data_IF_969688153233
#
_entry.id   IF_969688153233
#
_cell.length_a   1.000
_cell.length_b   1.000
_cell.length_c   1.000
_cell.angle_alpha   90.00
_cell.angle_beta   90.00
_cell.angle_gamma   90.00
#
_symmetry.space_group_name_H-M   'P 1'
#
loop_
_entity.id
_entity.type
_entity.pdbx_description
1 polymer ?
#
# COMPACT_ATOMS: atom_id res chain seq x y z
N UNK A 1 4.40 -29.62 7.60
CA UNK A 1 4.56 -28.79 6.09
C UNK A 1 6.40 -28.50 6.19
N UNK A 2 6.68 -27.49 6.56
CA UNK A 2 7.77 -26.99 6.71
C UNK A 2 9.20 -27.95 6.22
N UNK A 3 9.58 -29.08 6.32
CA UNK A 3 10.39 -29.91 5.97
C UNK A 3 10.03 -29.77 4.52
N UNK A 4 8.86 -30.12 3.82
CA UNK A 4 8.67 -30.16 2.73
C UNK A 4 8.45 -28.78 1.68
N UNK A 5 8.73 -27.50 2.15
CA UNK A 5 8.26 -26.47 1.82
C UNK A 5 9.26 -25.57 2.02
N UNK A 6 9.84 -24.71 1.03
CA UNK A 6 10.93 -23.69 1.48
C UNK A 6 10.19 -22.05 2.29
N UNK A 7 9.03 -21.76 1.84
CA UNK A 7 8.15 -20.84 2.51
C UNK A 7 6.56 -21.10 2.26
N UNK A 8 6.04 -19.91 3.01
CA UNK A 8 4.60 -19.94 3.09
C UNK A 8 4.24 -18.42 2.14
N UNK A 9 3.40 -18.83 1.10
CA UNK A 9 2.68 -17.17 1.10
C UNK A 9 1.07 -17.42 1.16
N UNK A 10 0.78 -16.52 2.21
CA UNK A 10 -1.03 -16.47 2.39
C UNK A 10 -1.43 -15.53 1.78
N UNK A 11 -2.57 -16.05 1.45
CA UNK A 11 -3.42 -15.34 0.45
C UNK A 11 -4.72 -15.25 0.59
N UNK A 12 -6.36 -14.51 0.73
CA UNK A 12 -7.25 -14.62 0.36
C UNK A 12 -7.85 -14.83 2.00
N UNK A 13 -6.76 -14.40 2.63
CA UNK A 13 -7.52 -14.62 4.32
C UNK A 13 -7.69 -13.18 4.89
N UNK A 14 -9.14 -13.07 5.03
CA UNK A 14 -9.75 -12.38 5.29
C UNK A 14 -9.64 -11.13 7.06
N UNK A 15 -9.60 -10.19 7.42
CA UNK A 15 -9.16 -9.56 7.93
C UNK A 15 -10.07 -9.34 9.40
N UNK A 16 -10.03 -9.79 10.53
CA UNK A 16 -8.74 -10.13 11.15
C UNK A 16 -8.43 -10.88 11.21
N UNK A 17 -8.59 -12.34 10.85
CA UNK A 17 -8.35 -13.52 10.88
C UNK A 17 -6.75 -13.66 10.25
N UNK A 18 -6.29 -13.07 9.63
CA UNK A 18 -5.23 -12.99 8.55
C UNK A 18 -4.40 -12.59 9.46
N UNK A 19 -3.98 -11.29 10.32
CA UNK A 19 -3.60 -11.37 11.53
C UNK A 19 -2.68 -12.14 12.28
N UNK A 20 -3.48 -12.79 13.24
CA UNK A 20 -3.17 -14.15 14.10
C UNK A 20 -2.87 -15.30 13.18
N UNK A 21 -3.17 -15.64 12.14
CA UNK A 21 -2.93 -16.57 11.42
C UNK A 21 -1.45 -16.87 10.76
N UNK A 22 -1.32 -14.85 10.18
CA UNK A 22 0.09 -14.96 9.89
C UNK A 22 1.33 -14.91 11.32
N UNK A 23 0.90 -14.87 12.28
CA UNK A 23 2.10 -14.33 13.26
C UNK A 23 1.98 -16.04 13.89
N UNK A 24 1.44 -16.44 14.32
CA UNK A 24 1.08 -17.99 14.82
C UNK A 24 2.22 -18.37 13.65
N UNK A 25 1.96 -18.51 12.57
CA UNK A 25 3.11 -19.35 11.59
C UNK A 25 4.02 -18.75 11.36
N UNK A 26 4.26 -17.22 11.43
CA UNK A 26 5.92 -17.14 11.66
C UNK A 26 6.78 -17.45 12.99
N UNK A 27 5.93 -17.79 14.06
CA UNK A 27 6.15 -18.10 15.31
C UNK A 27 6.51 -19.61 15.09
N UNK A 28 5.55 -20.28 14.58
CA UNK A 28 5.35 -21.92 14.59
C UNK A 28 6.28 -22.61 13.16
N UNK A 29 6.93 -21.74 12.46
CA UNK A 29 7.07 -22.48 11.23
C UNK A 29 8.79 -21.67 11.17
N UNK A 30 9.64 -22.84 11.13
CA UNK A 30 11.22 -22.03 10.79
C UNK A 30 11.63 -21.68 9.11
N UNK A 31 10.47 -21.37 8.24
CA UNK A 31 10.22 -21.40 6.89
C UNK A 31 9.97 -19.79 7.16
N UNK A 32 9.90 -18.76 6.06
CA UNK A 32 9.42 -17.55 5.51
C UNK A 32 8.00 -17.79 5.72
N UNK A 33 7.38 -17.02 6.24
CA UNK A 33 6.04 -16.67 5.86
C UNK A 33 5.51 -15.19 5.24
N UNK A 34 4.89 -15.18 4.30
CA UNK A 34 4.79 -13.55 4.20
C UNK A 34 2.75 -13.96 3.27
N UNK A 35 2.28 -12.94 4.20
CA UNK A 35 0.75 -12.74 3.22
C UNK A 35 0.79 -11.34 2.43
N UNK A 36 0.72 -11.71 1.39
CA UNK A 36 0.43 -11.00 0.07
C UNK A 36 0.09 -9.96 0.05
N UNK A 37 -1.53 -10.24 0.53
CA UNK A 37 -2.38 -8.91 0.29
C UNK A 37 -2.43 -7.81 1.34
N UNK A 38 -1.40 -8.20 2.25
CA UNK A 38 -0.98 -7.22 3.19
C UNK A 38 0.13 -6.43 3.16
N UNK A 39 1.07 -7.39 2.64
CA UNK A 39 2.63 -6.99 2.26
C UNK A 39 3.01 -6.90 1.14
N UNK A 40 2.70 -7.65 0.64
CA UNK A 40 2.72 -7.30 -0.93
C UNK A 40 1.98 -6.02 -1.58
N UNK A 41 0.55 -6.14 -1.07
CA UNK A 41 0.13 -4.68 -1.31
C UNK A 41 0.78 -2.97 -1.08
N UNK A 42 1.35 -3.23 0.14
CA UNK A 42 1.98 -2.59 0.86
C UNK A 42 3.54 -1.94 0.12
N UNK A 43 3.96 -2.83 -0.48
CA UNK A 43 5.22 -2.69 -1.08
C UNK A 43 5.21 -1.83 -1.84
N UNK A 44 4.37 -2.84 -2.65
CA UNK A 44 3.87 -2.22 -4.18
C UNK A 44 3.13 -0.73 -4.23
N UNK A 45 2.44 -0.67 -3.23
CA UNK A 45 1.68 1.01 -2.72
C UNK A 45 2.96 2.09 -3.07
N UNK A 46 3.54 1.45 -1.49
CA UNK A 46 4.87 2.61 -1.70
C UNK A 46 5.52 2.87 -2.64
N UNK A 47 6.37 2.28 -3.65
CA UNK A 47 7.05 1.74 -4.76
C UNK A 47 6.54 2.48 -5.86
N UNK A 48 5.15 2.56 -5.64
CA UNK A 48 4.53 3.47 -6.99
C UNK A 48 4.39 4.99 -6.55
N UNK A 49 4.11 4.87 -5.08
CA UNK A 49 4.13 6.10 -4.24
C UNK A 49 5.58 6.72 -4.71
N UNK A 50 6.36 6.56 -4.34
CA UNK A 50 7.88 7.05 -4.51
C UNK A 50 8.24 7.72 -5.86
N UNK A 51 7.91 6.96 -7.06
CA UNK A 51 7.85 7.59 -8.53
C UNK A 51 6.53 8.33 -8.25
N UNK A 52 5.50 8.19 -8.50
CA UNK A 52 4.39 9.17 -8.16
C UNK A 52 4.69 10.60 -7.84
N UNK A 53 5.25 10.40 -6.62
CA UNK A 53 5.75 12.29 -6.00
C UNK A 53 6.73 12.51 -6.70
N UNK A 54 7.99 12.12 -7.46
CA UNK A 54 8.89 12.50 -8.29
C UNK A 54 7.90 12.99 -9.40
N UNK A 55 7.24 12.55 -9.62
CA UNK A 55 6.64 13.16 -11.27
C UNK A 55 5.90 14.18 -11.02
N UNK A 56 5.15 14.83 -9.44
CA UNK A 56 4.55 15.72 -9.09
C UNK A 56 5.63 16.79 -8.54
N UNK A 57 6.74 16.66 -8.21
CA UNK A 57 7.55 17.08 -7.65
C UNK A 57 7.19 17.73 -5.88
N UNK A 58 6.95 16.59 -5.85
CA UNK A 58 6.46 16.65 -4.14
C UNK A 58 7.36 15.89 -3.13
N UNK A 59 7.18 16.33 -2.25
CA UNK A 59 8.23 15.34 -1.25
C UNK A 59 7.51 14.43 0.05
N UNK A 60 7.49 12.89 -0.03
CA UNK A 60 6.72 12.67 0.70
C UNK A 60 6.56 12.49 2.40
N UNK A 61 8.02 13.05 2.78
CA UNK A 61 7.44 13.78 4.17
C UNK A 61 6.80 15.38 4.14
N UNK A 62 6.25 15.63 3.95
CA UNK A 62 5.63 16.52 3.41
C UNK A 62 4.63 17.09 3.17
N UNK A 63 3.96 15.41 2.68
CA UNK A 63 2.54 15.06 1.84
C UNK A 63 1.32 14.66 2.87
N UNK A 64 0.12 15.13 3.19
CA UNK A 64 -1.25 14.82 3.75
C UNK A 64 -1.63 13.76 2.64
N UNK A 65 -1.79 12.39 3.54
CA UNK A 65 -2.23 11.00 2.58
C UNK A 65 -3.28 11.16 3.45
N UNK A 66 -4.28 10.39 2.58
CA UNK A 66 -5.62 10.11 3.16
C UNK A 66 -5.69 8.49 2.55
N UNK A 67 -5.45 7.28 3.70
CA UNK A 67 -6.00 5.79 3.65
C UNK A 67 -7.49 5.59 3.41
N UNK A 68 -8.11 5.34 2.98
CA UNK A 68 -9.69 4.40 3.14
C UNK A 68 -9.45 3.14 2.97
N UNK A 69 -9.72 2.35 4.26
CA UNK A 69 -9.44 0.83 4.42
C UNK A 69 -8.88 0.31 5.57
N UNK A 70 -9.15 0.27 6.78
CA UNK A 70 -8.69 -0.54 7.50
C UNK A 70 -8.84 -1.61 7.83
N UNK A 71 -8.57 -2.16 7.20
CA UNK A 71 -8.16 -3.43 6.88
C UNK A 71 -6.83 -4.46 6.45
N UNK A 72 -6.66 -5.31 6.37
CA UNK A 72 -5.39 -5.92 6.22
C UNK A 72 -4.64 -5.50 5.51
N UNK A 73 -4.72 -4.75 4.01
CA UNK A 73 -3.91 -3.86 3.15
C UNK A 73 -3.38 -2.73 3.59
N UNK A 74 -4.68 -1.81 4.00
CA UNK A 74 -4.87 -0.45 4.65
C UNK A 74 -3.51 -0.79 5.68
N UNK A 75 -3.40 -1.72 6.94
CA UNK A 75 -2.93 -1.53 7.99
C UNK A 75 -1.40 -1.61 7.65
N UNK A 76 -0.84 -2.46 6.70
CA UNK A 76 0.34 -3.24 6.54
C UNK A 76 0.88 -1.55 5.21
N UNK A 77 -0.34 -1.14 5.00
CA UNK A 77 0.18 0.31 3.89
C UNK A 77 0.32 1.23 4.92
N UNK A 78 0.00 1.64 6.19
CA UNK A 78 -0.03 2.54 6.87
C UNK A 78 1.10 2.23 7.82
N UNK A 79 1.49 1.09 7.83
CA UNK A 79 3.04 0.62 8.63
C UNK A 79 3.99 1.34 7.72
N UNK A 80 3.79 0.58 6.75
CA UNK A 80 5.14 1.12 5.51
C UNK A 80 5.53 2.41 5.29
N UNK A 81 4.40 2.63 4.84
CA UNK A 81 4.24 4.46 4.79
C UNK A 81 5.11 5.35 5.88
N UNK A 82 5.05 4.73 7.19
CA UNK A 82 5.31 5.69 8.69
C UNK A 82 6.56 5.27 8.52
N UNK A 83 7.24 3.98 8.41
CA UNK A 83 8.17 3.59 8.68
C UNK A 83 9.46 4.40 7.32
N UNK A 84 8.79 4.46 5.83
CA UNK A 84 9.39 5.24 5.11
C UNK A 84 9.58 6.59 5.22
N UNK A 85 8.77 7.07 6.16
CA UNK A 85 8.42 8.60 7.00
C UNK A 85 7.93 9.72 5.85
N UNK A 86 6.46 9.35 6.10
CA UNK A 86 5.73 10.04 5.17
C UNK A 86 5.22 10.60 6.22
N UNK A 87 4.61 12.17 5.70
CA UNK A 87 4.12 13.41 6.43
C UNK A 87 2.78 13.20 7.20
N UNK A 88 2.38 13.51 7.17
CA UNK A 88 0.63 13.56 7.60
C UNK A 88 0.15 11.99 6.94
N UNK A 89 -0.54 11.28 8.14
CA UNK A 89 -1.34 10.12 7.55
C UNK A 89 -2.75 10.00 8.37
N UNK A 90 -3.83 9.64 7.75
CA UNK A 90 -4.73 9.93 8.24
C UNK A 90 -5.76 8.60 7.67
N UNK A 91 -6.12 7.66 8.15
CA UNK A 91 -6.96 6.43 7.98
C UNK A 91 -8.04 6.63 7.94
N UNK A 92 -8.95 6.17 7.03
CA UNK A 92 -10.54 6.43 7.08
C UNK A 92 -11.13 5.23 7.31
N UNK A 93 -12.61 4.75 8.02
CA UNK A 93 -13.18 3.53 7.89
C UNK A 93 -14.84 4.31 7.56
N UNK A 94 -15.60 3.26 7.50
CA UNK A 94 -16.91 3.51 6.96
C UNK A 94 -17.91 4.41 8.34
N UNK A 95 -17.46 4.50 9.43
CA UNK A 95 -17.16 5.43 10.28
C UNK A 95 -17.01 7.32 10.52
N UNK A 96 -15.58 7.60 9.63
CA UNK A 96 -15.26 8.53 9.41
C UNK A 96 -13.43 8.18 9.81
N UNK A 97 -12.93 8.76 10.70
CA UNK A 97 -11.19 9.05 10.52
C UNK A 97 -10.85 8.49 11.76
N UNK A 98 -10.08 7.65 12.03
CA UNK A 98 -9.30 6.63 13.13
C UNK A 98 -8.79 7.85 14.03
N UNK A 99 -9.39 8.27 15.28
CA UNK A 99 -8.69 9.35 16.07
C UNK A 99 -8.98 9.05 17.22
N UNK A 100 -8.21 9.56 18.03
CA UNK A 100 -8.57 9.63 19.59
C UNK A 100 -9.68 9.64 20.43
N UNK A 101 -10.83 10.25 19.67
CA UNK A 101 -12.26 10.56 19.95
C UNK A 101 -13.43 9.66 19.60
N UNK A 102 -12.24 8.34 18.89
CA UNK A 102 -13.44 7.18 18.71
C UNK A 102 -12.84 6.28 20.02
N UNK A 103 -14.29 5.53 20.61
CA UNK A 103 -14.73 4.86 21.41
C UNK A 103 -15.19 3.33 20.49
N UNK A 104 -15.35 2.97 19.69
CA UNK A 104 -15.88 2.58 18.66
C UNK A 104 -15.01 1.22 18.03
N UNK A 105 -13.59 1.78 18.19
CA UNK A 105 -12.51 1.16 17.39
C UNK A 105 -12.19 -0.45 18.14
N UNK A 106 -12.18 -1.57 17.31
CA UNK A 106 -11.48 -2.85 17.91
C UNK A 106 -10.37 -2.69 17.96
N UNK A 107 -10.04 -3.79 18.35
CA UNK A 107 -8.09 -4.03 18.49
C UNK A 107 -7.04 -3.60 17.34
N UNK A 108 -7.03 -4.40 16.29
CA UNK A 108 -6.95 -3.80 15.06
C UNK A 108 -6.77 -2.64 14.51
N UNK A 109 -7.73 -1.80 14.86
CA UNK A 109 -7.80 -0.17 14.82
C UNK A 109 -7.23 0.67 15.48
N UNK A 110 -7.48 -0.42 17.04
CA UNK A 110 -6.55 0.34 17.88
C UNK A 110 -5.17 0.76 17.97
N UNK A 111 -4.50 -0.79 17.28
CA UNK A 111 -3.73 -0.72 16.84
C UNK A 111 -2.38 -0.18 16.01
N UNK A 112 -3.36 0.25 14.81
CA UNK A 112 -3.29 0.81 13.99
C UNK A 112 -3.03 2.34 13.82
N UNK A 113 -3.84 2.96 14.91
CA UNK A 113 -3.08 4.06 15.65
C UNK A 113 -1.94 4.65 15.96
N UNK A 114 -0.98 3.68 16.23
CA UNK A 114 -0.07 3.77 16.62
C UNK A 114 1.01 4.41 15.14
N UNK A 115 0.46 4.06 14.11
CA UNK A 115 0.84 4.44 12.69
C UNK A 115 0.67 5.34 11.99
N UNK A 116 -0.67 6.18 12.69
CA UNK A 116 -1.84 7.63 11.94
C UNK A 116 -1.30 8.88 12.96
N UNK A 117 -2.10 10.01 12.13
CA UNK A 117 -2.08 11.48 12.99
C UNK A 117 -3.74 11.25 13.55
N UNK A 118 -3.97 10.79 14.62
CA UNK A 118 -5.16 10.73 15.19
C UNK A 118 -5.67 12.25 16.05
N UNK A 119 -5.49 13.13 15.94
CA UNK A 119 -5.50 14.40 16.33
C UNK A 119 -6.81 14.86 15.79
N UNK A 120 -6.97 14.59 14.58
CA UNK A 120 -8.04 14.87 13.74
C UNK A 120 -9.37 13.76 14.05
N UNK A 121 -10.95 14.35 14.22
CA UNK A 121 -11.84 13.89 13.58
C UNK A 121 -12.95 14.17 12.44
N UNK A 122 -13.49 13.27 11.97
CA UNK A 122 -14.14 13.52 10.83
C UNK A 122 -14.45 12.58 9.42
N UNK A 123 -15.02 13.39 8.66
CA UNK A 123 -15.89 12.38 7.45
C UNK A 123 -14.23 12.14 6.70
N UNK A 124 -14.98 11.33 5.56
CA UNK A 124 -13.74 11.29 4.46
C UNK A 124 -13.69 12.51 3.59
N UNK A 125 -14.59 13.00 3.70
CA UNK A 125 -14.66 14.51 3.08
C UNK A 125 -13.93 15.53 4.06
N UNK A 126 -14.13 15.33 5.18
CA UNK A 126 -13.02 16.22 6.11
C UNK A 126 -11.66 15.95 5.89
N UNK A 127 -11.43 14.70 6.15
CA UNK A 127 -10.02 14.22 5.68
C UNK A 127 -9.16 14.25 4.18
N UNK A 128 -10.08 14.16 2.91
CA UNK A 128 -9.45 14.69 1.77
C UNK A 128 -9.17 16.05 1.77
N UNK A 129 -9.70 16.91 2.37
CA UNK A 129 -9.50 18.52 2.11
C UNK A 129 -8.13 18.65 2.09
N UNK A 130 -7.52 19.34 1.06
CA UNK A 130 -5.90 19.33 1.36
C UNK A 130 -4.96 18.32 1.30
N UNK A 131 -5.87 16.86 1.47
CA UNK A 131 -4.62 15.86 1.14
C UNK A 131 -3.95 15.99 -0.58
N UNK A 132 -2.79 15.55 -0.80
CA UNK A 132 -1.93 15.35 -1.25
C UNK A 132 -1.86 14.14 -2.35
N UNK A 133 -2.72 12.80 -1.40
CA UNK A 133 -2.27 11.62 -1.59
C UNK A 133 -3.51 10.97 -1.06
N UNK A 134 -4.42 10.28 -2.16
CA UNK A 134 -5.46 9.07 -1.56
C UNK A 134 -5.37 8.01 -1.86
N UNK A 135 -5.15 6.85 -0.60
CA UNK A 135 -5.11 5.88 -1.07
C UNK A 135 -6.42 4.94 -0.54
N UNK A 136 -6.95 4.36 -2.01
CA UNK A 136 -8.27 3.62 -1.47
C UNK A 136 -8.27 1.63 -1.84
N UNK A 137 -8.49 1.28 -0.52
CA UNK A 137 -8.00 -0.55 -0.32
C UNK A 137 -9.72 -0.58 0.10
N UNK A 138 -10.30 -0.12 -0.17
CA UNK A 138 -11.80 -0.65 0.53
C UNK A 138 -12.99 -0.83 -0.56
N UNK A 139 -14.11 0.04 -0.96
CA UNK A 139 -15.03 0.10 -1.31
C UNK A 139 -15.25 0.77 -2.60
N UNK A 140 -15.35 0.16 -3.60
CA UNK A 140 -16.02 0.93 -5.34
C UNK A 140 -17.15 2.52 -5.21
N UNK A 141 -16.66 3.60 -5.35
CA UNK A 141 -16.87 4.76 -6.03
C UNK A 141 -17.09 5.58 -4.38
N UNK A 142 -16.39 5.48 -3.60
CA UNK A 142 -15.99 5.78 -2.27
C UNK A 142 -15.68 7.47 -2.66
N UNK A 143 -14.49 8.27 -3.79
CA UNK A 143 -13.72 8.92 -4.35
C UNK A 143 -14.81 9.81 -5.29
N UNK A 144 -15.23 10.55 -4.94
CA UNK A 144 -16.10 11.73 -6.10
C UNK A 144 -15.56 13.11 -6.84
N UNK A 145 -15.26 13.77 -7.72
CA UNK A 145 -14.97 14.38 -8.42
C UNK A 145 -14.95 15.75 -7.47
N UNK A 146 -15.88 15.71 -6.61
CA UNK A 146 -15.72 17.10 -5.60
C UNK A 146 -15.10 17.50 -4.57
N UNK A 147 -14.81 15.58 -4.02
CA UNK A 147 -13.71 15.43 -3.31
C UNK A 147 -12.27 15.89 -3.78
N UNK A 148 -11.77 15.28 -5.50
CA UNK A 148 -10.34 15.51 -5.85
C UNK A 148 -10.67 16.77 -6.09
N UNK A 149 -11.54 18.02 -6.12
CA UNK A 149 -11.16 19.36 -6.36
C UNK A 149 -11.35 19.93 -4.79
N UNK A 150 -11.25 19.22 -4.08
CA UNK A 150 -10.66 19.83 -2.71
C UNK A 150 -9.29 19.26 -2.26
N UNK A 151 -9.05 18.38 -2.55
CA UNK A 151 -7.27 18.10 -2.66
C UNK A 151 -6.34 18.98 -3.15
N UNK A 152 -5.26 19.33 -2.85
CA UNK A 152 -4.07 20.02 -3.06
C UNK A 152 -4.04 20.13 -4.69
N UNK A 153 -2.90 21.00 -4.91
CA UNK A 153 -2.69 20.93 -6.45
C UNK A 153 -1.98 19.45 -6.86
N UNK A 154 -1.84 19.16 -8.19
CA UNK A 154 -1.42 17.84 -8.57
C UNK A 154 -1.93 16.35 -7.83
N UNK A 155 -2.75 15.94 -7.30
CA UNK A 155 -3.46 15.29 -6.66
C UNK A 155 -3.05 13.60 -7.27
N UNK A 156 -2.41 13.23 -5.94
CA UNK A 156 -2.09 11.37 -6.60
C UNK A 156 -3.21 10.40 -6.21
N UNK A 157 -3.51 9.64 -6.81
CA UNK A 157 -4.84 8.56 -6.67
C UNK A 157 -4.41 7.13 -6.60
N UNK A 158 -4.48 6.50 -5.32
CA UNK A 158 -4.33 5.41 -6.12
C UNK A 158 -5.89 4.30 -5.29
N UNK A 159 -6.73 4.19 -6.12
CA UNK A 159 -7.68 3.36 -6.52
C UNK A 159 -7.72 1.77 -6.36
N UNK A 160 -7.67 1.37 -5.51
CA UNK A 160 -7.07 -0.15 -5.72
C UNK A 160 -7.85 -1.08 -4.57
N UNK A 161 -9.37 -0.73 -5.35
CA UNK A 161 -10.32 -1.28 -4.72
C UNK A 161 -10.72 -2.48 -5.85
N UNK A 162 -10.80 -3.92 -5.68
CA UNK A 162 -11.31 -4.72 -6.59
C UNK A 162 -12.55 -5.60 -6.69
N UNK A 163 -13.41 -5.58 -7.79
CA UNK A 163 -12.94 -5.67 -9.13
C UNK A 163 -13.09 -3.97 -9.78
N UNK A 164 -13.70 -2.84 -8.56
CA UNK A 164 -13.82 -2.25 -9.21
C UNK A 164 -13.55 -0.56 -8.44
N UNK A 165 -12.26 0.10 -8.68
CA UNK A 165 -12.01 0.78 -8.06
C UNK A 165 -13.11 1.84 -7.04
N UNK A 166 -12.03 2.78 -6.25
CA UNK A 166 -13.50 3.69 -5.62
C UNK A 166 -13.35 4.79 -6.06
N UNK A 167 -12.62 5.21 -7.56
CA UNK A 167 -13.14 6.29 -9.00
C UNK A 167 -12.55 5.32 -10.04
N UNK A 168 -13.52 5.82 -10.86
CA UNK A 168 -12.79 5.29 -12.42
C UNK A 168 -11.73 5.95 -13.06
N UNK A 169 -10.50 5.48 -13.27
CA UNK A 169 -9.67 6.26 -14.04
C UNK A 169 -9.91 7.41 -14.82
N UNK A 170 -10.70 7.17 -15.72
CA UNK A 170 -11.38 8.26 -16.43
C UNK A 170 -11.72 9.46 -15.87
N UNK A 171 -12.55 9.33 -15.14
CA UNK A 171 -13.59 10.19 -14.14
C UNK A 171 -12.19 11.33 -13.02
N UNK A 172 -11.46 10.17 -12.48
CA UNK A 172 -10.27 10.64 -11.48
C UNK A 172 -9.29 11.92 -12.68
N UNK A 173 -8.94 11.55 -13.88
CA UNK A 173 -8.36 12.31 -15.06
C UNK A 173 -9.17 13.48 -15.36
N UNK A 174 -10.26 13.57 -15.88
CA UNK A 174 -11.32 14.36 -15.75
C UNK A 174 -11.30 15.21 -14.50
N UNK A 175 -10.97 14.50 -13.35
CA UNK A 175 -11.00 15.87 -12.05
C UNK A 175 -9.99 16.47 -11.78
N UNK A 176 -9.09 16.29 -12.47
CA UNK A 176 -7.46 16.49 -12.79
C UNK A 176 -6.67 16.27 -11.32
N UNK A 177 -7.06 15.07 -11.42
CA UNK A 177 -5.68 13.54 -10.99
C UNK A 177 -4.60 14.11 -11.75
N UNK A 178 -3.32 14.16 -11.21
CA UNK A 178 -1.97 14.02 -11.92
C UNK A 178 -1.38 12.28 -11.51
N UNK A 179 -1.42 12.11 -11.14
CA UNK A 179 -1.44 10.60 -11.81
C UNK A 179 -1.86 9.63 -10.50
N UNK A 180 -2.75 8.63 -11.24
CA UNK A 180 -3.85 7.94 -11.73
C UNK A 180 -2.81 6.10 -11.30
N UNK A 181 -3.55 5.45 -10.33
CA UNK A 181 -3.05 3.87 -10.31
C UNK A 181 -4.30 2.76 -9.87
N UNK A 182 -4.37 2.03 -9.91
CA UNK A 182 -5.35 1.18 -10.10
C UNK A 182 -4.67 -0.21 -9.46
N UNK A 183 -5.54 -1.27 -8.85
CA UNK A 183 -5.34 -2.55 -9.19
C UNK A 183 -5.76 -3.79 -10.68
N UNK A 184 -6.48 -2.80 -11.70
CA UNK A 184 -6.43 -3.45 -12.40
C UNK A 184 -5.47 -3.81 -13.75
N UNK A 185 -5.28 -4.54 -14.40
CA UNK A 185 -4.41 -4.69 -15.96
C UNK A 185 -4.79 -4.05 -17.17
N UNK A 186 -6.08 -3.43 -16.74
CA UNK A 186 -6.32 -3.06 -18.54
C UNK A 186 -6.43 -1.07 -18.33
N UNK A 187 -5.75 -0.77 -17.13
CA UNK A 187 -5.38 0.65 -17.20
C UNK A 187 -3.55 1.04 -16.53
N UNK A 188 -3.42 2.22 -17.01
CA UNK A 188 -2.00 2.29 -16.60
C UNK A 188 -1.66 2.25 -15.05
N UNK A 189 -0.33 2.04 -15.03
CA UNK A 189 0.05 1.93 -13.34
C UNK A 189 -0.79 1.19 -12.33
N UNK A 190 -0.50 -0.29 -12.99
CA UNK A 190 -1.03 -1.31 -12.05
C UNK A 190 -0.66 -1.83 -11.05
N UNK A 191 -1.05 -1.30 -10.07
CA UNK A 191 -0.40 -1.71 -8.57
C UNK A 191 -0.84 -3.59 -8.25
N UNK A 192 -0.11 -3.91 -8.77
CA UNK A 192 -0.52 -5.44 -8.01
C UNK A 192 0.81 -6.26 -7.51
N UNK A 193 0.27 -6.83 -6.14
CA UNK A 193 1.46 -7.40 -5.31
C UNK A 193 1.95 -8.43 -6.16
N UNK A 194 1.61 -9.19 -6.80
CA UNK A 194 2.58 -9.97 -7.71
C UNK A 194 3.87 -9.64 -8.29
N UNK A 195 3.84 -8.24 -8.53
CA UNK A 195 4.98 -7.19 -8.78
C UNK A 195 6.28 -7.70 -7.73
N UNK A 196 5.84 -8.02 -6.00
CA UNK A 196 6.93 -8.16 -5.36
C UNK A 196 7.20 -9.43 -4.50
N UNK A 197 5.94 -10.17 -4.69
CA UNK A 197 6.21 -11.63 -3.70
C UNK A 197 7.08 -12.34 -4.33
N UNK A 198 7.13 -12.64 -5.54
CA UNK A 198 8.47 -13.50 -6.11
C UNK A 198 9.64 -13.39 -5.86
N UNK A 199 10.32 -11.79 -6.14
CA UNK A 199 11.64 -11.61 -5.70
C UNK A 199 11.67 -11.69 -4.25
N UNK A 200 10.84 -11.01 -3.53
CA UNK A 200 10.90 -11.41 -1.99
C UNK A 200 11.17 -12.77 -1.73
N UNK A 201 10.29 -14.22 -2.16
CA UNK A 201 10.65 -15.00 -1.51
C UNK A 201 11.96 -15.45 -2.58
N UNK A 202 12.05 -14.92 -3.41
CA UNK A 202 13.79 -15.79 -3.75
C UNK A 202 14.62 -15.23 -3.32
N UNK A 203 15.08 -14.36 -2.72
CA UNK A 203 15.98 -13.47 -2.22
C UNK A 203 15.72 -14.02 -0.64
N UNK A 204 14.93 -14.58 -0.50
CA UNK A 204 14.49 -14.99 1.30
C UNK A 204 15.57 -16.33 1.19
N UNK A 205 14.93 -17.48 0.17
CA UNK A 205 15.35 -18.47 -0.20
C UNK A 205 16.48 -18.45 -0.39
N UNK A 206 17.37 -17.73 -1.05
CA UNK A 206 18.86 -17.70 -2.02
C UNK A 206 19.82 -16.89 -0.46
N UNK A 207 18.84 -16.31 0.57
CA UNK A 207 19.98 -16.25 1.46
C UNK A 207 19.35 -16.75 3.01
N UNK A 208 18.57 -17.95 2.84
CA UNK A 208 18.05 -18.59 4.35
C UNK A 208 17.53 -17.65 4.83
N UNK A 209 17.06 -16.44 4.52
CA UNK A 209 16.42 -16.18 5.49
C UNK A 209 14.98 -16.57 6.02
N UNK A 210 14.87 -16.71 7.19
CA UNK A 210 13.63 -17.49 7.78
C UNK A 210 12.18 -16.34 8.08
N UNK A 211 12.85 -14.96 8.40
CA UNK A 211 11.46 -14.13 8.57
C UNK A 211 11.63 -12.80 7.99
N UNK A 212 10.80 -12.54 6.84
CA UNK A 212 10.73 -11.46 6.09
C UNK A 212 10.40 -10.11 7.12
N UNK A 213 11.26 -9.27 7.22
CA UNK A 213 11.42 -8.12 7.87
C UNK A 213 10.25 -6.58 7.45
N UNK A 214 9.88 -5.92 7.99
CA UNK A 214 9.65 -4.70 7.90
C UNK A 214 10.77 -3.94 6.79
N UNK A 215 12.29 -4.38 7.51
CA UNK A 215 13.15 -3.57 6.31
C UNK A 215 13.33 -4.02 5.62
N UNK A 216 13.19 -5.62 4.51
CA UNK A 216 12.86 -6.23 3.65
C UNK A 216 11.73 -5.84 2.65
N UNK A 217 10.64 -5.27 3.49
CA UNK A 217 9.76 -5.11 2.77
C UNK A 217 9.47 -3.34 2.41
N UNK A 218 10.38 -2.45 2.71
CA UNK A 218 10.72 -1.37 2.51
C UNK A 218 11.81 -1.08 1.87
N UNK A 219 13.04 -2.00 1.62
CA UNK A 219 14.05 -2.39 0.54
C UNK A 219 13.69 -2.86 -0.43
N UNK A 220 12.56 -3.82 -0.68
CA UNK A 220 11.80 -4.19 -1.78
C UNK A 220 10.99 -2.78 -2.73
N UNK A 221 10.16 -2.32 -1.94
CA UNK A 221 9.82 -1.21 -2.38
C UNK A 221 10.52 -0.09 -2.66
N UNK A 222 11.80 0.35 -2.39
CA UNK A 222 12.76 1.11 -2.85
C UNK A 222 13.38 0.92 -4.47
N UNK A 223 13.87 -0.76 -4.16
CA UNK A 223 14.12 -1.42 -5.40
C UNK A 223 13.44 -1.21 -6.55
N UNK A 224 12.10 -2.18 -6.34
CA UNK A 224 10.83 -1.52 -7.24
C UNK A 224 11.05 -0.29 -7.74
N UNK A 225 10.53 1.07 -7.16
CA UNK A 225 10.71 2.03 -7.41
C UNK A 225 11.88 2.44 -8.55
N UNK A 226 13.09 2.31 -8.11
CA UNK A 226 14.15 2.45 -8.83
C UNK A 226 14.41 1.62 -10.31
N UNK A 227 13.32 0.62 -10.74
CA UNK A 227 13.29 -0.02 -11.77
C UNK A 227 12.71 0.86 -13.12
N UNK A 228 12.61 2.14 -12.74
CA UNK A 228 11.77 3.16 -12.90
C UNK A 228 12.94 4.57 -13.31
N UNK A 229 13.52 4.18 -14.14
CA UNK A 229 14.46 5.38 -14.42
C UNK A 229 13.79 6.96 -14.40
N UNK A 230 12.90 6.95 -15.12
CA UNK A 230 12.17 8.25 -15.82
C UNK A 230 10.77 8.23 -15.44
N UNK A 231 9.84 7.82 -14.28
CA UNK A 231 8.73 8.07 -14.01
C UNK A 231 7.53 9.13 -14.94
N UNK A 232 6.67 8.31 -15.20
CA UNK A 232 5.47 9.35 -16.20
C UNK A 232 4.33 9.56 -15.32
N UNK A 233 3.25 10.31 -15.63
CA UNK A 233 2.27 10.21 -15.19
C UNK A 233 1.27 8.81 -15.22
N UNK A 234 1.50 7.88 -16.35
CA UNK A 234 1.50 6.68 -16.51
C UNK A 234 2.44 5.75 -16.75
N UNK A 235 3.20 5.47 -16.12
CA UNK A 235 4.35 4.65 -15.90
C UNK A 235 4.93 5.23 -14.24
N UNK A 236 4.43 5.20 -13.18
CA UNK A 236 5.30 4.93 -11.95
C UNK A 236 5.32 3.43 -11.52
N UNK A 237 5.35 2.32 -11.88
CA UNK A 237 5.99 0.95 -11.30
C UNK A 237 5.60 0.30 -12.63
N UNK A 238 6.62 -0.60 -12.56
CA UNK A 238 7.32 -1.65 -13.71
C UNK A 238 6.23 -2.39 -14.24
N UNK A 239 5.89 -2.57 -15.14
CA UNK A 239 4.95 -4.12 -15.23
C UNK A 239 5.25 -5.00 -15.11
N UNK A 240 4.32 -5.89 -14.39
CA UNK A 240 3.84 -7.07 -13.77
C UNK A 240 5.00 -8.62 -14.02
N UNK A 241 5.47 -8.35 -15.83
CA UNK A 241 6.15 -9.16 -16.09
C UNK A 241 7.29 -8.34 -16.73
N UNK A 242 8.15 -7.57 -15.84
CA UNK A 242 9.28 -7.22 -16.20
C UNK A 242 10.02 -8.36 -15.29
N UNK A 243 11.19 -8.65 -16.43
CA UNK A 243 12.01 -10.12 -16.32
C UNK A 243 12.92 -9.04 -14.91
N UNK A 244 13.72 -7.86 -14.59
CA UNK A 244 14.11 -7.35 -13.94
C UNK A 244 13.79 -7.60 -12.56
N UNK A 245 12.22 -7.40 -12.45
CA UNK A 245 12.13 -7.15 -10.99
C UNK A 245 12.62 -8.38 -9.62
N UNK A 246 12.45 -9.59 -10.16
CA UNK A 246 13.00 -10.54 -9.38
C UNK A 246 14.38 -10.58 -8.73
N UNK A 247 15.45 -10.39 -9.94
CA UNK A 247 16.73 -10.43 -9.48
C UNK A 247 17.15 -9.10 -8.33
N UNK A 248 16.14 -7.94 -8.91
CA UNK A 248 16.53 -6.88 -8.43
C UNK A 248 15.72 -6.63 -7.25
N UNK A 249 14.90 -7.31 -6.97
CA UNK A 249 13.83 -7.91 -5.44
C UNK A 249 14.86 -8.87 -4.33
N UNK A 250 15.75 -9.78 -5.14
CA UNK A 250 15.94 -10.66 -4.21
C UNK A 250 17.43 -10.22 -3.73
N UNK A 251 18.22 -9.70 -4.62
CA UNK A 251 19.50 -8.83 -3.82
C UNK A 251 19.12 -7.93 -2.97
N UNK A 252 18.27 -7.35 -2.44
CA UNK A 252 17.98 -6.92 -1.45
C UNK A 252 17.03 -7.25 -0.25
N UNK A 253 17.06 -8.28 -0.27
CA UNK A 253 16.19 -9.72 1.14
C UNK A 253 17.43 -10.01 1.28
N UNK A 254 18.58 -9.54 2.25
CA UNK A 254 19.93 -9.97 2.57
C UNK A 254 19.54 -9.60 4.24
#
# INVERSE_FOLDING_TARGET
>A
MAPSFGAINLEDIAAPKCFEIEERLKTECDIPVFHDDQHGTAVVTLAGLINAAKVVGKQLSSCKVVLIGAGAAGTAIAKLLRQYGIGTLYAVDSRGIISNDRTDLNAEKTALMDYLDTNVSGTLDDAITGADIFIGVSKPGLLTPEMIAKMNADPIVFALANPTPEIMPDLAKQAGVAVMATGRSDFPNQVNNAIAFPGIFRGALDNGIKKITDEHKLAAAIAIAGLVAEPTADEVIPAVFDERLVPTIAAVIV
#
